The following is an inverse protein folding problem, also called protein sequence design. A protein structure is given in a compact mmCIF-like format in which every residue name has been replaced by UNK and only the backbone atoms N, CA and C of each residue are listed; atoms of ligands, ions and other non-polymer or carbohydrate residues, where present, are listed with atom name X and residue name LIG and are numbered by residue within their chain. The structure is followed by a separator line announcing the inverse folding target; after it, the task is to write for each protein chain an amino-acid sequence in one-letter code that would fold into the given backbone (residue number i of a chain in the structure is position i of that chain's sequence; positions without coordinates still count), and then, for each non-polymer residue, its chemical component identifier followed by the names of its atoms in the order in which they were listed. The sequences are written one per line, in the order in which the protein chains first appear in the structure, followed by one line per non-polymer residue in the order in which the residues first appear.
data_IF_866528812515
#
_entry.id   IF_866528812515
#
_cell.length_a   1.000
_cell.length_b   1.000
_cell.length_c   1.000
_cell.angle_alpha   90.00
_cell.angle_beta   90.00
_cell.angle_gamma   90.00
#
_symmetry.space_group_name_H-M   'P 1'
#
loop_
_entity.id
_entity.type
_entity.pdbx_description
1 polymer ?
#
# COMPACT_ATOMS: atom_id res chain seq x y z
N UNK A 1 -19.83 0.48 -0.19
CA UNK A 1 -18.99 0.86 -1.36
C UNK A 1 -18.84 0.23 -2.35
N UNK A 2 -17.59 0.21 -2.96
CA UNK A 2 -17.35 -0.55 -4.34
C UNK A 2 -16.24 -1.64 -3.91
N UNK A 3 -16.16 -2.89 -4.68
CA UNK A 3 -15.22 -3.50 -4.68
C UNK A 3 -14.31 -4.40 -5.51
N UNK A 4 -13.12 -4.40 -5.59
CA UNK A 4 -12.38 -4.92 -6.35
C UNK A 4 -11.52 -6.23 -5.84
N UNK A 5 -11.01 -7.15 -6.62
CA UNK A 5 -10.11 -8.25 -6.50
C UNK A 5 -8.77 -8.39 -7.68
N UNK A 6 -8.05 -8.14 -7.40
CA UNK A 6 -6.84 -8.03 -7.65
C UNK A 6 -5.83 -9.27 -7.69
N UNK A 7 -5.07 -10.21 -8.44
CA UNK A 7 -4.35 -11.59 -8.55
C UNK A 7 -3.57 -11.49 -9.68
N UNK A 8 -2.66 -12.20 -9.24
CA UNK A 8 -1.76 -12.60 -10.06
C UNK A 8 -1.29 -11.61 -11.12
N UNK A 9 -1.05 -9.98 -11.00
CA UNK A 9 -1.23 -9.01 -11.87
C UNK A 9 0.04 -8.07 -11.47
N UNK A 10 0.61 -7.53 -12.46
CA UNK A 10 1.59 -6.84 -12.94
C UNK A 10 0.84 -5.22 -12.87
N UNK A 11 0.86 -4.30 -11.56
CA UNK A 11 0.59 -3.22 -11.61
C UNK A 11 1.61 -2.13 -11.35
N UNK A 12 1.90 -1.14 -12.59
CA UNK A 12 3.28 -0.71 -12.96
C UNK A 12 3.26 0.57 -13.82
N UNK A 13 4.13 1.60 -13.53
CA UNK A 13 4.08 2.76 -14.59
C UNK A 13 3.09 4.02 -14.46
N UNK A 14 2.48 3.80 -13.21
CA UNK A 14 0.95 4.77 -12.78
C UNK A 14 2.43 5.96 -13.22
N UNK A 15 1.74 7.12 -13.37
CA UNK A 15 2.86 8.57 -14.14
C UNK A 15 2.62 9.57 -12.89
N UNK A 16 0.81 9.47 -12.18
CA UNK A 16 0.53 11.06 -11.83
C UNK A 16 0.37 10.52 -10.51
N UNK A 17 -0.23 9.29 -9.98
CA UNK A 17 -1.11 8.97 -8.86
C UNK A 17 -0.36 7.57 -8.63
N UNK A 18 -1.27 6.69 -7.75
CA UNK A 18 -1.05 5.36 -6.72
C UNK A 18 -0.94 4.53 -7.98
N UNK A 19 -0.75 3.15 -6.88
CA UNK A 19 -0.97 1.88 -7.98
C UNK A 19 -2.27 1.41 -7.93
N UNK A 20 -2.33 1.01 -6.76
CA UNK A 20 -3.49 0.41 -6.16
C UNK A 20 -4.39 1.51 -5.25
N UNK A 21 -5.94 2.67 -5.36
CA UNK A 21 -6.11 3.76 -4.81
C UNK A 21 -7.69 3.00 -4.08
N UNK A 22 -7.81 2.73 -2.92
CA UNK A 22 -9.22 2.37 -2.03
C UNK A 22 -9.60 3.16 -1.05
N UNK A 23 -10.32 3.93 -1.79
CA UNK A 23 -11.35 5.15 -1.30
C UNK A 23 -12.37 4.86 -0.69
N UNK A 24 -13.07 5.54 0.43
CA UNK A 24 -14.71 5.68 0.89
C UNK A 24 -14.98 4.76 1.65
N UNK A 25 -16.03 4.55 2.38
CA UNK A 25 -16.93 3.81 3.63
C UNK A 25 -16.95 2.43 2.55
N UNK A 26 -17.38 1.59 2.93
CA UNK A 26 -17.27 0.20 2.81
C UNK A 26 -16.83 -0.23 1.00
N UNK A 27 -16.01 0.42 0.96
CA UNK A 27 -15.29 0.21 -0.04
C UNK A 27 -13.89 -0.46 -0.14
N UNK A 28 -13.94 -2.30 -0.15
CA UNK A 28 -13.23 -3.16 -0.02
C UNK A 28 -11.97 -3.25 -1.06
N UNK A 29 -10.41 -3.56 -1.46
CA UNK A 29 -10.34 -4.21 -2.50
C UNK A 29 -9.38 -5.11 -2.16
N UNK A 30 -9.00 -6.28 -2.76
CA UNK A 30 -8.23 -7.08 -2.46
C UNK A 30 -7.48 -7.47 -2.94
N UNK A 31 -5.74 -7.49 -3.15
CA UNK A 31 -4.59 -7.69 -3.79
C UNK A 31 -3.87 -8.98 -3.39
N UNK A 32 -3.46 -9.84 -4.37
CA UNK A 32 -3.21 -11.38 -4.06
C UNK A 32 -1.99 -11.47 -4.81
N UNK A 33 -0.95 -11.96 -4.63
CA UNK A 33 0.24 -12.34 -5.57
C UNK A 33 0.52 -11.37 -6.72
N UNK A 34 0.58 -10.21 -6.33
CA UNK A 34 0.87 -9.38 -7.25
C UNK A 34 2.19 -8.46 -6.94
N UNK A 35 2.18 -7.93 -8.47
CA UNK A 35 3.52 -6.88 -8.57
C UNK A 35 3.39 -5.58 -8.51
N UNK A 36 3.37 -4.63 -7.60
CA UNK A 36 3.19 -3.18 -7.85
C UNK A 36 4.51 -2.14 -8.39
N UNK A 37 4.76 -1.87 -8.78
CA UNK A 37 6.50 -1.02 -8.71
C UNK A 37 5.84 0.52 -9.83
N UNK A 38 7.36 0.81 -9.46
CA UNK A 38 7.73 2.49 -10.79
C UNK A 38 6.08 3.27 -10.62
N UNK A 39 5.88 3.53 -9.57
CA UNK A 39 4.37 4.42 -9.22
C UNK A 39 4.78 5.89 -8.72
N UNK A 40 4.60 6.98 -9.20
CA UNK A 40 4.32 8.35 -9.03
C UNK A 40 4.53 8.51 -7.62
N UNK A 41 3.27 8.07 -7.08
CA UNK A 41 2.71 8.64 -5.78
C UNK A 41 2.95 7.33 -4.98
N UNK A 42 1.80 6.40 -3.98
CA UNK A 42 1.85 5.29 -3.30
C UNK A 42 1.73 4.10 -4.00
N UNK A 43 2.70 3.16 -3.92
CA UNK A 43 2.11 1.92 -4.30
C UNK A 43 0.88 1.43 -4.41
N UNK A 44 0.44 1.02 -2.57
CA UNK A 44 -1.04 0.65 -2.02
C UNK A 44 -1.78 1.97 -1.26
N UNK A 45 -2.62 2.30 -1.72
CA UNK A 45 -3.21 3.14 -0.62
C UNK A 45 -4.50 2.98 -0.26
N UNK A 46 -4.81 3.42 1.10
CA UNK A 46 -6.43 3.28 1.64
C UNK A 46 -6.92 4.36 2.60
N UNK A 47 -7.63 5.37 2.12
CA UNK A 47 -7.82 6.48 2.65
C UNK A 47 -9.36 6.54 2.47
N UNK A 48 -9.95 7.65 3.65
CA UNK A 48 -11.29 7.66 3.45
C UNK A 48 -12.08 6.91 4.08
N UNK A 49 -11.98 5.98 4.24
CA UNK A 49 -12.45 4.60 5.32
C UNK A 49 -12.38 3.36 4.34
N UNK A 50 -11.53 3.97 2.90
CA UNK A 50 -11.21 2.42 2.12
C UNK A 50 -10.69 1.32 3.20
N UNK A 51 -10.78 0.03 2.89
CA UNK A 51 -10.30 -1.39 3.22
C UNK A 51 -9.74 -2.06 2.44
N UNK A 52 -8.02 -2.28 2.22
CA UNK A 52 -7.27 -3.14 1.68
C UNK A 52 -7.00 -4.37 2.44
N UNK A 53 -7.13 -5.49 1.67
CA UNK A 53 -6.45 -6.72 1.89
C UNK A 53 -5.66 -7.65 1.17
N UNK A 54 -4.52 -7.18 1.67
CA UNK A 54 -2.87 -7.73 0.82
C UNK A 54 -2.40 -9.30 1.04
N UNK A 55 -2.27 -9.76 0.32
CA UNK A 55 -1.25 -10.92 0.53
C UNK A 55 -0.32 -11.56 -1.03
N UNK A 56 0.73 -11.81 -0.41
CA UNK A 56 1.66 -12.11 -1.34
C UNK A 56 2.48 -11.56 -2.41
N UNK A 57 2.57 -10.34 -2.16
CA UNK A 57 2.58 -9.09 -2.95
C UNK A 57 3.70 -8.66 -3.16
N UNK A 58 4.87 -8.15 -3.75
CA UNK A 58 5.57 -7.27 -3.94
C UNK A 58 4.99 -5.98 -4.05
N UNK A 59 5.95 -5.06 -3.33
CA UNK A 59 5.48 -3.24 -3.80
C UNK A 59 6.92 -2.70 -3.94
N UNK A 60 7.49 -2.23 -4.81
CA UNK A 60 8.86 -1.38 -4.93
C UNK A 60 8.77 -0.10 -5.87
N UNK A 61 9.94 1.04 -5.73
CA UNK A 61 10.04 1.54 -6.44
C UNK A 61 9.28 2.60 -6.74
N UNK A 62 7.97 3.29 -5.38
CA UNK A 62 7.65 4.24 -5.45
C UNK A 62 8.30 5.37 -5.37
N UNK A 63 7.87 6.77 -6.61
CA UNK A 63 9.05 7.55 -6.58
C UNK A 63 8.98 8.82 -5.82
N UNK A 64 7.70 9.28 -5.60
CA UNK A 64 7.47 9.94 -4.45
C UNK A 64 7.09 9.97 -2.81
N UNK A 65 6.45 8.95 -3.02
CA UNK A 65 5.68 8.83 -1.49
C UNK A 65 6.09 7.45 -0.97
N UNK A 66 5.37 6.43 -0.69
CA UNK A 66 5.22 5.79 0.15
C UNK A 66 5.20 4.19 -0.42
N UNK A 67 5.48 2.59 0.09
CA UNK A 67 5.22 1.54 -0.88
C UNK A 67 3.16 1.65 -0.33
N UNK A 68 3.27 1.28 0.81
CA UNK A 68 1.81 0.79 1.45
C UNK A 68 1.79 2.29 2.66
N UNK A 69 -0.15 2.33 2.16
CA UNK A 69 -0.23 3.33 3.15
C UNK A 69 -1.72 3.34 3.72
N UNK A 70 -2.00 3.46 4.81
CA UNK A 70 -3.72 3.32 5.67
C UNK A 70 -3.43 4.89 6.43
N UNK A 71 -4.35 6.04 5.71
CA UNK A 71 -4.41 7.17 6.35
C UNK A 71 -5.94 7.73 6.22
N UNK A 72 -6.43 8.42 7.74
CA UNK A 72 -7.44 8.52 8.04
C UNK A 72 -8.26 7.82 8.72
N UNK A 73 -9.25 8.03 9.57
CA UNK A 73 -10.38 7.33 10.50
C UNK A 73 -10.65 6.24 9.48
N UNK A 74 -11.00 5.05 9.80
CA UNK A 74 -11.47 3.60 9.74
C UNK A 74 -10.91 3.65 8.04
N UNK A 75 -9.70 4.15 7.65
CA UNK A 75 -8.69 3.25 6.69
C UNK A 75 -7.92 2.33 7.09
N UNK A 76 -8.02 1.20 6.69
CA UNK A 76 -7.57 -0.01 7.03
C UNK A 76 -6.49 -0.96 6.21
N UNK A 77 -5.32 -1.41 5.97
CA UNK A 77 -4.27 -2.42 5.36
C UNK A 77 -4.30 -3.63 6.21
N UNK A 78 -4.28 -4.58 5.89
CA UNK A 78 -3.99 -5.59 6.48
C UNK A 78 -2.77 -6.42 4.84
N UNK A 79 -1.78 -6.78 5.52
CA UNK A 79 -1.03 -7.20 4.88
C UNK A 79 0.03 -8.66 4.91
N UNK A 80 -0.37 -9.46 4.49
CA UNK A 80 0.23 -10.89 4.63
C UNK A 80 1.28 -11.01 4.02
N UNK A 81 2.40 -11.44 4.07
CA UNK A 81 3.77 -12.09 3.14
C UNK A 81 3.89 -11.54 2.08
N UNK A 82 4.46 -11.01 1.24
CA UNK A 82 5.30 -10.23 0.58
C UNK A 82 6.21 -9.37 1.05
N UNK A 83 6.98 -8.19 -0.07
CA UNK A 83 8.16 -7.30 0.26
C UNK A 83 7.60 -6.34 0.05
N UNK A 84 7.88 -4.87 0.73
CA UNK A 84 7.71 -3.79 0.23
C UNK A 84 9.50 -3.44 0.07
N UNK A 85 9.32 -2.34 -0.43
CA UNK A 85 10.83 -1.90 -1.21
C UNK A 85 11.40 -0.85 -1.42
N UNK A 86 12.36 0.13 -1.40
CA UNK A 86 12.95 0.58 -2.27
C UNK A 86 11.93 1.95 -2.98
N UNK A 87 11.24 2.10 -1.48
CA UNK A 87 10.26 3.22 -2.03
C UNK A 87 10.86 4.70 -1.88
N UNK A 88 10.54 5.87 -2.30
CA UNK A 88 10.89 7.22 -1.92
C UNK A 88 10.91 7.60 -0.34
N UNK A 89 9.99 7.48 0.12
CA UNK A 89 9.70 8.24 1.26
C UNK A 89 9.79 7.11 2.79
N UNK A 90 8.37 6.54 2.70
CA UNK A 90 8.11 5.36 4.29
C UNK A 90 8.06 3.76 3.43
N UNK A 91 8.27 2.78 3.80
CA UNK A 91 8.05 1.66 3.29
C UNK A 91 6.52 1.38 3.11
N UNK A 92 6.26 1.56 4.84
CA UNK A 92 4.53 1.45 5.04
C UNK A 92 4.20 2.46 6.42
N UNK A 93 3.27 3.37 6.04
CA UNK A 93 2.86 4.63 6.21
C UNK A 93 1.48 4.30 7.13
N UNK A 94 1.26 4.65 7.90
CA UNK A 94 0.25 4.43 8.45
C UNK A 94 -0.09 5.88 9.68
N UNK A 95 -0.95 6.97 9.80
CA UNK A 95 -1.33 7.86 10.22
C UNK A 95 -2.95 8.54 10.09
N UNK A 96 -2.97 9.66 11.41
CA UNK A 96 -4.38 9.95 11.01
C UNK A 96 -5.61 9.21 11.32
N UNK A 97 -5.10 8.34 12.27
CA UNK A 97 -6.12 7.33 12.92
C UNK A 97 -6.50 6.14 11.75
N UNK A 98 -5.48 5.87 10.58
CA UNK A 98 -5.46 5.17 9.97
C UNK A 98 -5.34 3.34 10.73
N UNK A 99 -5.49 2.45 10.05
CA UNK A 99 -4.80 0.84 10.87
C UNK A 99 -4.07 0.84 10.02
N UNK A 100 -3.00 -0.69 10.54
CA UNK A 100 -2.28 -1.53 9.69
C UNK A 100 -2.05 -2.59 10.51
N UNK A 101 -2.37 -3.69 9.72
CA UNK A 101 -1.91 -5.33 10.63
C UNK A 101 -0.76 -5.59 9.50
N UNK A 102 0.18 -6.18 9.80
CA UNK A 102 1.14 -6.90 9.18
C UNK A 102 1.57 -7.94 9.54
N UNK A 103 1.80 -8.97 8.95
CA UNK A 103 2.17 -10.73 9.06
C UNK A 103 3.53 -11.21 8.38
N UNK A 104 4.29 -11.54 8.46
CA UNK A 104 5.60 -12.07 7.47
C UNK A 104 5.89 -11.56 6.35
N UNK A 105 5.91 -10.17 6.62
CA UNK A 105 6.24 -9.03 5.01
C UNK A 105 7.80 -8.66 6.12
N UNK A 106 8.01 -8.42 4.39
CA UNK A 106 9.44 -7.51 4.38
C UNK A 106 9.69 -6.57 3.99
N UNK A 107 10.01 -5.65 5.04
CA UNK A 107 10.14 -4.35 4.52
C UNK A 107 11.91 -4.00 4.53
N UNK A 108 12.61 -3.73 3.35
CA UNK A 108 14.17 -2.73 3.49
C UNK A 108 14.50 -1.81 1.95
N UNK A 109 15.12 -1.35 2.56
CA UNK A 109 15.91 -0.26 1.66
C UNK A 109 15.06 1.06 1.17
N UNK A 110 14.21 1.22 1.78
CA UNK A 110 13.50 2.59 1.86
C UNK A 110 14.12 4.00 1.64
N UNK A 111 14.16 4.96 0.75
CA UNK A 111 15.51 6.13 0.39
C UNK A 111 15.67 7.08 1.38
N UNK A 112 14.45 7.62 2.21
CA UNK A 112 14.28 8.92 2.73
C UNK A 112 14.03 8.41 4.14
N UNK A 113 13.04 7.62 4.53
CA UNK A 113 12.20 7.54 5.74
C UNK A 113 12.54 6.19 6.18
N UNK A 114 11.56 5.83 7.23
CA UNK A 114 11.29 4.61 7.75
C UNK A 114 10.91 3.74 7.29
N UNK A 115 11.13 2.39 7.59
CA UNK A 115 10.87 1.13 7.27
C UNK A 115 9.27 0.82 7.35
N UNK A 116 9.22 1.13 8.69
CA UNK A 116 7.50 1.02 9.05
C UNK A 116 7.33 2.59 9.92
N UNK A 117 6.54 3.44 9.67
CA UNK A 117 5.99 4.69 10.18
C UNK A 117 4.68 4.58 10.86
N UNK A 118 4.49 4.70 12.10
CA UNK A 118 3.32 5.02 12.58
C UNK A 118 2.91 6.11 13.48
N UNK A 119 1.99 7.19 13.27
CA UNK A 119 1.95 8.27 13.84
C UNK A 119 0.53 8.84 14.24
#
# INVERSE_FOLDING_TARGET
GASAEISNSEIYASKEYHGVYCRGQDTITTVRSCKVYNIQATGLFAVDGGTMVVSDTEVWGSREKHGVSAQGADSKVSVEGGTVRDCCLTGVLCIDGGEIEMKGVKVLGEKQLDGVAVC
#
